data_IF_597554485083
#
_entry.id   IF_597554485083
#
_cell.length_a   1.000
_cell.length_b   1.000
_cell.length_c   1.000
_cell.angle_alpha   90.00
_cell.angle_beta   90.00
_cell.angle_gamma   90.00
#
_symmetry.space_group_name_H-M   'P 1'
#
loop_
_entity.id
_entity.type
_entity.pdbx_description
1 polymer ?
#
# COMPACT_ATOMS: atom_id res chain seq x y z
N UNK A 1 -26.06 30.20 -9.67
CA UNK A 1 -24.51 30.01 -10.25
C UNK A 1 -23.88 29.05 -8.85
N UNK A 2 -24.18 29.09 -7.59
CA UNK A 2 -24.24 27.85 -6.70
C UNK A 2 -23.89 26.63 -7.18
N UNK A 3 -24.68 25.72 -7.66
CA UNK A 3 -24.86 24.36 -8.51
C UNK A 3 -23.16 24.31 -9.02
N UNK A 4 -22.84 25.33 -10.43
CA UNK A 4 -21.74 25.05 -10.82
C UNK A 4 -20.90 25.26 -10.08
N UNK A 5 -20.76 26.22 -9.31
CA UNK A 5 -19.49 26.48 -7.99
C UNK A 5 -19.39 25.07 -7.25
N UNK A 6 -20.28 24.61 -6.89
CA UNK A 6 -19.96 23.57 -5.95
C UNK A 6 -19.54 22.55 -6.96
N UNK A 7 -20.41 22.09 -7.99
CA UNK A 7 -19.63 20.86 -9.26
C UNK A 7 -18.00 21.00 -9.55
N UNK A 8 -17.92 22.36 -9.86
CA UNK A 8 -16.35 22.54 -10.07
C UNK A 8 -15.73 22.18 -8.69
N UNK A 9 -16.02 22.58 -7.40
CA UNK A 9 -14.85 22.32 -6.65
C UNK A 9 -15.06 20.84 -6.08
N UNK A 10 -16.31 19.80 -6.44
CA UNK A 10 -16.11 18.34 -6.64
C UNK A 10 -15.44 17.87 -7.32
N UNK A 11 -15.28 18.10 -8.74
CA UNK A 11 -14.47 17.53 -9.59
C UNK A 11 -12.70 18.17 -9.17
N UNK A 12 -12.70 19.25 -8.88
CA UNK A 12 -11.22 19.82 -8.68
C UNK A 12 -10.25 19.12 -7.05
N UNK A 13 -11.36 18.59 -6.19
CA UNK A 13 -11.34 18.18 -5.07
C UNK A 13 -10.88 16.55 -5.67
N UNK A 14 -11.14 15.61 -6.47
CA UNK A 14 -11.13 14.61 -7.44
C UNK A 14 -9.96 14.15 -7.71
N UNK A 15 -9.73 15.29 -8.87
CA UNK A 15 -8.64 15.24 -9.15
C UNK A 15 -7.21 16.09 -9.11
N UNK A 16 -7.27 16.83 -7.56
CA UNK A 16 -6.41 16.90 -6.91
C UNK A 16 -5.79 15.50 -6.09
N UNK A 17 -7.05 14.56 -5.78
CA UNK A 17 -6.90 13.48 -5.04
C UNK A 17 -6.37 12.49 -5.67
N UNK A 18 -6.51 12.38 -6.93
CA UNK A 18 -5.92 11.34 -8.07
C UNK A 18 -4.78 12.04 -8.20
N UNK A 19 -4.20 13.45 -8.51
CA UNK A 19 -2.80 13.41 -8.35
C UNK A 19 -1.82 13.25 -7.43
N UNK A 20 -2.57 13.89 -5.85
CA UNK A 20 -1.93 13.32 -5.04
C UNK A 20 -1.30 11.73 -4.54
N UNK A 21 -2.33 10.70 -4.95
CA UNK A 21 -2.39 9.26 -4.35
C UNK A 21 -0.98 8.64 -5.37
N UNK A 22 -1.44 9.42 -6.66
CA UNK A 22 0.26 9.07 -7.76
C UNK A 22 1.16 9.82 -8.11
N UNK A 23 1.24 10.50 -6.98
CA UNK A 23 2.58 11.78 -6.73
C UNK A 23 3.90 11.19 -6.81
N UNK A 24 4.08 10.07 -6.60
CA UNK A 24 5.72 9.76 -6.33
C UNK A 24 5.53 8.52 -7.96
N UNK A 25 4.46 8.80 -8.90
CA UNK A 25 4.77 8.16 -10.54
C UNK A 25 4.76 9.63 -10.91
N UNK A 26 4.45 10.62 -10.51
CA UNK A 26 4.04 11.59 -11.37
C UNK A 26 5.53 12.12 -11.62
N UNK A 27 6.20 12.29 -10.42
CA UNK A 27 7.56 12.83 -9.96
C UNK A 27 9.15 12.26 -10.38
N UNK A 28 8.80 10.74 -10.12
CA UNK A 28 9.65 9.73 -9.87
C UNK A 28 9.87 8.80 -11.22
N UNK A 29 8.65 8.75 -11.57
CA UNK A 29 8.41 7.44 -12.79
C UNK A 29 8.19 5.90 -12.02
N UNK A 30 8.70 6.01 -10.93
CA UNK A 30 8.49 4.95 -10.11
C UNK A 30 7.35 4.35 -9.80
N UNK A 31 6.79 3.01 -9.99
CA UNK A 31 5.66 1.89 -9.61
C UNK A 31 5.64 2.01 -7.84
N UNK A 32 4.08 1.97 -7.99
CA UNK A 32 4.12 2.23 -6.20
C UNK A 32 3.85 0.97 -5.54
N UNK A 33 5.04 0.85 -4.53
CA UNK A 33 5.37 0.04 -4.03
C UNK A 33 4.52 -0.64 -2.40
N UNK A 34 3.61 -0.77 -3.11
CA UNK A 34 2.09 -1.37 -2.03
C UNK A 34 2.12 0.17 -1.04
N UNK A 35 0.98 0.38 -0.71
CA UNK A 35 0.50 0.57 0.72
C UNK A 35 1.85 -0.25 2.07
N UNK A 36 1.84 -0.03 3.09
CA UNK A 36 2.20 -1.00 3.81
C UNK A 36 1.21 -2.09 4.18
N UNK A 37 0.11 -1.99 3.13
CA UNK A 37 -0.76 -3.14 3.17
C UNK A 37 -1.12 -3.88 1.69
N UNK A 38 -0.21 -4.40 0.95
CA UNK A 38 -0.28 -5.50 -0.43
C UNK A 38 0.55 -6.61 -0.22
N UNK A 39 1.55 -7.20 0.22
CA UNK A 39 2.32 -8.10 -0.14
C UNK A 39 2.55 -9.13 1.34
N UNK A 40 1.88 -9.11 2.36
CA UNK A 40 2.24 -9.71 3.69
C UNK A 40 2.51 -11.09 3.36
N UNK A 41 3.35 -11.99 4.04
CA UNK A 41 3.46 -13.77 4.19
C UNK A 41 2.03 -14.12 4.22
N UNK A 42 1.43 -13.42 5.31
CA UNK A 42 0.28 -14.05 6.14
C UNK A 42 -0.52 -13.75 5.42
N UNK A 43 -1.29 -12.02 4.64
CA UNK A 43 -2.65 -11.34 4.36
C UNK A 43 -2.56 -11.48 2.96
N UNK A 44 -1.05 -11.67 2.21
CA UNK A 44 -1.29 -11.52 1.00
C UNK A 44 -2.14 -12.35 -0.24
N UNK A 45 -2.41 -13.40 0.74
CA UNK A 45 -3.24 -14.18 -0.10
C UNK A 45 -4.73 -13.73 0.18
N UNK A 46 -5.28 -13.20 0.69
CA UNK A 46 -6.68 -12.89 1.85
C UNK A 46 -6.59 -11.35 1.75
N UNK A 47 -5.68 -10.04 1.67
CA UNK A 47 -6.19 -8.71 1.77
C UNK A 47 -5.05 -7.96 1.11
N UNK A 48 -3.39 -8.60 0.96
CA UNK A 48 -2.31 -8.00 1.04
C UNK A 48 -1.64 -7.55 2.02
N UNK A 49 -0.46 -6.78 2.07
CA UNK A 49 0.21 -6.85 3.62
C UNK A 49 -0.02 -6.15 5.17
N UNK A 50 0.67 -6.23 5.54
CA UNK A 50 0.80 -5.88 7.48
C UNK A 50 1.02 -4.30 7.05
N UNK A 51 -0.16 -3.37 7.21
CA UNK A 51 0.35 -2.37 7.56
C UNK A 51 1.38 -1.50 8.87
N UNK A 52 1.60 -2.56 9.57
CA UNK A 52 2.57 -2.63 10.72
C UNK A 52 4.04 -3.20 10.33
N UNK A 53 4.45 -3.46 9.20
CA UNK A 53 6.00 -4.40 8.86
C UNK A 53 6.80 -3.55 9.32
N UNK A 54 6.83 -2.42 8.93
CA UNK A 54 8.68 -1.37 9.23
C UNK A 54 9.19 -1.51 8.29
N UNK A 55 8.86 -2.18 6.97
CA UNK A 55 9.77 -2.49 5.88
C UNK A 55 10.47 -1.21 5.19
N UNK A 56 11.72 -1.26 5.10
CA UNK A 56 12.12 -0.16 3.85
C UNK A 56 11.45 -0.78 2.34
N UNK A 57 10.76 -0.35 1.47
CA UNK A 57 9.93 -0.29 0.88
C UNK A 57 10.78 -1.38 -0.88
N UNK A 58 11.84 -1.38 -0.56
CA UNK A 58 12.21 -2.94 -1.37
C UNK A 58 12.65 -4.08 -0.45
N UNK A 59 12.34 -3.82 0.88
CA UNK A 59 12.65 -5.15 1.15
C UNK A 59 11.02 -6.08 1.70
N UNK A 60 10.89 -7.56 0.88
CA UNK A 60 10.16 -8.38 1.63
C UNK A 60 9.98 -8.17 3.16
N UNK A 61 8.63 -8.49 3.62
CA UNK A 61 7.92 -8.59 4.99
C UNK A 61 8.26 -10.37 5.69
N UNK A 62 9.71 -10.80 5.93
CA UNK A 62 10.56 -11.53 6.50
C UNK A 62 9.72 -11.47 7.79
N UNK A 63 9.00 -12.16 8.65
CA UNK A 63 8.75 -12.83 9.87
C UNK A 63 10.41 -12.74 10.65
N UNK A 64 10.11 -12.53 12.35
CA UNK A 64 11.31 -12.97 12.70
C UNK A 64 11.40 -14.42 13.45
N UNK A 65 12.66 -14.57 13.30
CA UNK A 65 13.20 -15.84 13.62
C UNK A 65 13.18 -16.27 15.58
N UNK A 66 12.28 -17.03 15.57
CA UNK A 66 12.07 -17.23 17.25
C UNK A 66 12.30 -18.81 17.34
N UNK A 67 13.32 -18.74 18.22
CA UNK A 67 14.34 -19.92 18.78
C UNK A 67 12.92 -20.52 19.71
N UNK A 68 11.75 -21.05 19.25
CA UNK A 68 10.49 -21.67 20.19
C UNK A 68 9.85 -22.35 19.48
N UNK A 69 10.13 -23.60 19.03
CA UNK A 69 8.53 -24.15 18.01
C UNK A 69 8.39 -23.34 17.00
N UNK A 70 9.38 -24.13 15.64
CA UNK A 70 9.44 -24.08 14.45
C UNK A 70 7.74 -24.71 14.22
N UNK A 71 6.57 -24.21 13.69
CA UNK A 71 5.91 -24.91 13.16
C UNK A 71 5.90 -24.87 11.51
N UNK A 72 6.80 -25.78 11.31
CA UNK A 72 6.72 -26.26 10.22
C UNK A 72 6.37 -25.70 8.56
N UNK A 73 6.69 -24.81 8.01
CA UNK A 73 6.63 -24.01 6.78
C UNK A 73 7.12 -24.57 5.58
N UNK A 74 7.49 -25.77 5.90
CA UNK A 74 8.56 -26.63 4.50
C UNK A 74 7.78 -28.27 4.92
N UNK A 75 6.42 -28.19 4.65
CA UNK A 75 5.86 -29.43 4.28
C UNK A 75 4.48 -28.93 3.66
N UNK A 76 4.86 -28.03 2.60
CA UNK A 76 3.64 -28.07 1.61
C UNK A 76 4.51 -28.47 -0.02
#
# INVERSE_FOLDING_TARGET
>A
MEFLYVLTIIFGVFGISFLLINIRQIFTGQEFRGTCATNNPMLKNQIGECTVCGRKPDEECKMPEVEGHQLDATKA
#
